data_IF_710135034272
#
_entry.id   IF_710135034272
#
_cell.length_a   1.000
_cell.length_b   1.000
_cell.length_c   1.000
_cell.angle_alpha   90.00
_cell.angle_beta   90.00
_cell.angle_gamma   90.00
#
_symmetry.space_group_name_H-M   'P 1'
#
loop_
_entity.id
_entity.type
_entity.pdbx_description
1 polymer ?
#
# COMPACT_ATOMS: atom_id res chain seq x y z
N UNK A 1 -38.75 -2.59 -25.07
CA UNK A 1 -37.36 -3.57 -24.67
C UNK A 1 -36.01 -2.58 -24.99
N UNK A 2 -35.99 -1.88 -24.03
CA UNK A 2 -35.57 -0.58 -23.99
C UNK A 2 -33.86 -1.53 -22.81
N UNK A 3 -32.82 -2.16 -23.65
CA UNK A 3 -31.48 -2.52 -22.88
C UNK A 3 -30.14 -0.96 -22.53
N UNK A 4 -30.95 -1.12 -21.52
CA UNK A 4 -29.81 -0.50 -20.41
C UNK A 4 -28.41 -0.84 -20.51
N UNK A 5 -27.40 -0.51 -21.40
CA UNK A 5 -26.01 -1.15 -21.47
C UNK A 5 -25.53 -0.75 -19.93
N UNK A 6 -25.58 -1.41 -19.13
CA UNK A 6 -24.71 -1.06 -17.97
C UNK A 6 -22.98 -1.36 -18.36
N UNK A 7 -22.54 -0.45 -18.80
CA UNK A 7 -21.12 0.25 -18.39
C UNK A 7 -20.57 -0.24 -17.20
N UNK A 8 -19.79 -0.90 -16.76
CA UNK A 8 -19.36 -0.81 -15.73
C UNK A 8 -18.07 -0.31 -15.66
N UNK A 9 -18.06 1.23 -14.98
CA UNK A 9 -17.41 1.92 -15.35
C UNK A 9 -15.80 1.16 -14.73
N UNK A 10 -14.48 1.01 -15.28
CA UNK A 10 -13.77 0.78 -14.89
C UNK A 10 -13.19 1.25 -13.59
N UNK A 11 -12.74 1.58 -12.73
CA UNK A 11 -12.18 2.28 -11.60
C UNK A 11 -10.88 2.37 -12.16
N UNK A 12 -10.14 3.89 -12.17
CA UNK A 12 -9.30 4.56 -12.19
C UNK A 12 -8.29 3.72 -11.50
N UNK A 13 -8.83 3.36 -10.16
CA UNK A 13 -7.37 3.13 -9.10
C UNK A 13 -7.20 1.34 -9.56
N UNK A 14 -5.63 0.91 -9.06
CA UNK A 14 -5.37 -0.59 -9.19
C UNK A 14 -6.46 -1.45 -8.54
N UNK A 15 -6.36 -2.49 -9.39
CA UNK A 15 -6.96 -3.71 -8.60
C UNK A 15 -6.02 -4.24 -7.60
N UNK A 16 -6.43 -5.34 -6.88
CA UNK A 16 -5.61 -6.49 -6.34
C UNK A 16 -4.57 -6.68 -6.65
N UNK A 17 -4.92 -7.57 -8.07
CA UNK A 17 -3.80 -7.95 -8.94
C UNK A 17 -2.65 -7.49 -9.35
N UNK A 18 -2.75 -5.74 -9.84
CA UNK A 18 -2.14 -4.56 -9.93
C UNK A 18 -1.48 -4.75 -8.75
N UNK A 19 -1.67 -4.30 -7.58
CA UNK A 19 -1.61 -4.23 -6.08
C UNK A 19 -0.17 -5.13 -5.95
N UNK A 20 -0.86 -6.11 -6.37
CA UNK A 20 0.48 -7.49 -6.04
C UNK A 20 1.51 -7.52 -6.61
N UNK A 21 1.59 -6.94 -7.96
CA UNK A 21 2.19 -6.99 -8.97
C UNK A 21 3.64 -5.80 -8.27
N UNK A 22 3.33 -4.71 -7.81
CA UNK A 22 3.96 -3.75 -7.58
C UNK A 22 4.81 -4.13 -6.37
N UNK A 23 3.94 -4.94 -5.20
CA UNK A 23 4.49 -5.29 -3.73
C UNK A 23 5.67 -6.58 -4.30
N UNK A 24 5.24 -7.49 -5.70
CA UNK A 24 6.18 -8.12 -6.06
C UNK A 24 7.43 -7.79 -6.54
N UNK A 25 7.36 -6.48 -7.83
CA UNK A 25 8.02 -5.66 -7.75
C UNK A 25 9.35 -5.43 -7.26
N UNK A 26 8.68 -4.62 -6.20
CA UNK A 26 9.14 -4.01 -4.32
C UNK A 26 9.88 -5.12 -4.26
N UNK A 27 9.74 -6.37 -3.65
CA UNK A 27 10.30 -7.22 -3.19
C UNK A 27 11.21 -7.95 -3.69
N UNK A 28 11.01 -7.68 -5.38
CA UNK A 28 12.48 -8.77 -5.98
C UNK A 28 13.13 -7.57 -6.73
N UNK A 29 13.38 -6.17 -6.14
CA UNK A 29 14.38 -5.42 -6.44
C UNK A 29 14.43 -5.50 -8.15
N UNK A 30 12.71 -5.21 -8.35
CA UNK A 30 12.49 -4.21 -10.23
C UNK A 30 12.73 -3.28 -10.21
N UNK A 31 13.38 -2.74 -11.61
CA UNK A 31 13.89 -1.21 -12.10
C UNK A 31 12.43 -0.75 -13.00
N UNK A 32 11.24 -0.90 -12.32
CA UNK A 32 10.03 -0.53 -12.66
C UNK A 32 9.56 0.83 -11.67
N UNK A 33 10.17 1.04 -10.83
CA UNK A 33 9.97 1.81 -9.67
C UNK A 33 10.97 3.49 -10.35
N UNK A 34 10.09 4.47 -10.26
CA UNK A 34 11.09 5.89 -10.39
C UNK A 34 11.82 6.34 -9.20
N UNK A 35 11.45 6.37 -8.19
CA UNK A 35 11.93 6.21 -7.17
C UNK A 35 12.01 4.89 -6.10
N UNK A 36 13.02 4.50 -5.81
CA UNK A 36 13.16 3.38 -4.60
C UNK A 36 14.24 3.22 -3.80
N UNK A 37 13.88 3.04 -2.58
CA UNK A 37 15.04 2.87 -1.51
C UNK A 37 14.77 1.71 -0.75
N UNK A 38 15.22 1.03 0.23
CA UNK A 38 15.10 -0.07 1.35
C UNK A 38 13.80 0.02 2.04
N UNK A 39 13.32 1.19 2.16
CA UNK A 39 12.29 1.16 3.07
C UNK A 39 10.77 1.16 1.69
N UNK A 40 11.03 1.83 1.08
CA UNK A 40 9.36 2.40 -0.45
C UNK A 40 10.24 2.51 -1.43
N UNK A 41 9.11 1.99 -2.10
CA UNK A 41 9.18 2.89 -3.93
C UNK A 41 7.99 2.95 -4.02
N UNK A 42 8.07 4.11 -5.19
CA UNK A 42 6.93 5.19 -5.94
C UNK A 42 7.00 4.35 -7.05
N UNK A 43 5.74 4.28 -7.95
CA UNK A 43 5.74 3.76 -9.32
C UNK A 43 4.53 4.84 -9.90
N UNK A 44 4.54 5.26 -11.15
CA UNK A 44 3.55 5.49 -11.90
C UNK A 44 2.35 4.35 -12.13
N UNK A 45 1.42 4.46 -11.71
CA UNK A 45 0.21 4.03 -12.28
C UNK A 45 -1.06 4.18 -13.57
N UNK A 46 -1.04 5.56 -13.76
CA UNK A 46 -1.78 6.53 -14.77
C UNK A 46 -0.70 7.73 -14.58
N UNK A 47 -1.05 8.55 -15.37
CA UNK A 47 -0.69 10.00 -15.33
C UNK A 47 -1.15 10.96 -14.27
N UNK A 48 -2.34 10.48 -14.05
CA UNK A 48 -2.88 10.77 -12.63
C UNK A 48 -3.08 10.47 -11.44
N UNK A 49 -2.36 9.12 -10.92
CA UNK A 49 -2.28 8.29 -10.57
C UNK A 49 -0.76 7.78 -9.88
N UNK A 50 -0.32 7.74 -8.62
CA UNK A 50 1.24 6.84 -8.45
C UNK A 50 0.87 6.19 -7.28
N UNK A 51 1.10 4.96 -7.24
CA UNK A 51 1.47 4.03 -6.42
C UNK A 51 2.91 4.04 -5.15
N UNK A 52 2.68 4.21 -3.75
CA UNK A 52 3.71 3.51 -3.01
C UNK A 52 3.73 2.13 -2.29
N UNK A 53 4.91 1.47 -2.51
CA UNK A 53 4.78 0.46 -1.84
C UNK A 53 5.80 0.56 -0.47
N UNK A 54 5.26 0.10 0.83
CA UNK A 54 6.55 1.17 1.96
C UNK A 54 5.73 -0.28 2.73
N UNK A 55 7.22 -0.36 3.62
CA UNK A 55 6.75 -0.87 5.16
C UNK A 55 6.01 -0.24 5.98
N UNK A 56 5.09 -0.89 6.71
CA UNK A 56 4.11 -0.43 8.05
C UNK A 56 4.56 -1.03 8.88
N UNK A 57 5.17 -1.92 9.16
CA UNK A 57 5.59 -2.57 9.96
C UNK A 57 7.01 -4.03 9.85
N UNK A 58 7.46 -4.94 10.52
CA UNK A 58 8.37 -6.10 10.06
C UNK A 58 7.90 -6.50 9.42
N UNK A 59 7.81 -7.11 7.89
CA UNK A 59 7.20 -8.32 7.34
C UNK A 59 5.53 -7.83 6.85
N UNK A 60 5.34 -6.74 7.43
CA UNK A 60 3.79 -5.84 6.96
C UNK A 60 4.08 -4.80 5.59
N UNK A 61 3.94 -5.12 4.61
CA UNK A 61 3.89 -3.64 4.08
C UNK A 61 2.26 -3.27 3.41
N UNK A 62 2.31 -2.06 3.08
CA UNK A 62 1.14 -1.53 2.18
C UNK A 62 1.80 -1.53 0.75
N UNK A 63 0.74 -1.39 0.18
CA UNK A 63 0.42 -0.67 -1.65
C UNK A 63 -0.47 0.27 -1.53
N UNK A 64 -0.27 1.61 -1.79
CA UNK A 64 -1.67 2.21 -1.85
C UNK A 64 -1.46 2.89 -2.85
N UNK A 65 -2.15 3.20 -3.53
CA UNK A 65 -2.62 4.09 -5.21
C UNK A 65 -4.15 5.41 -4.03
N UNK A 66 -2.71 6.67 -5.06
CA UNK A 66 -3.25 7.80 -4.59
C UNK A 66 -3.52 8.49 -5.66
N UNK A 67 -4.03 9.89 -5.62
CA UNK A 67 -4.09 10.89 -6.75
C UNK A 67 -2.93 12.43 -6.83
N UNK A 68 -2.92 12.26 -7.79
CA UNK A 68 -1.47 13.34 -8.24
C UNK A 68 -1.70 14.85 -8.99
N UNK A 69 -2.05 15.44 -8.32
CA UNK A 69 -2.18 16.46 -9.88
C UNK A 69 -1.32 17.09 -10.51
N UNK A 70 -1.20 15.86 -11.38
CA UNK A 70 -0.22 16.34 -12.71
C UNK A 70 1.72 16.65 -12.93
N UNK A 71 1.73 17.25 -11.45
CA UNK A 71 3.34 18.14 -11.22
C UNK A 71 3.46 17.68 -10.06
N UNK A 72 4.80 17.51 -10.05
CA UNK A 72 5.18 16.85 -8.45
C UNK A 72 5.40 15.49 -7.78
N UNK A 73 6.52 15.52 -7.40
CA UNK A 73 6.89 13.81 -6.77
C UNK A 73 5.87 14.11 -4.92
N UNK A 74 5.43 13.19 -4.85
CA UNK A 74 4.66 13.42 -3.64
C UNK A 74 5.40 13.06 -2.94
N UNK A 75 5.88 13.48 -1.61
CA UNK A 75 6.89 13.07 -0.29
C UNK A 75 6.17 11.38 0.14
N UNK A 76 6.74 10.69 1.11
CA UNK A 76 6.29 9.55 1.97
C UNK A 76 4.67 10.21 2.87
N UNK A 77 4.89 11.77 3.28
CA UNK A 77 4.03 12.37 4.12
C UNK A 77 2.65 12.52 3.37
N UNK A 78 2.59 13.55 2.18
CA UNK A 78 1.82 13.88 1.44
C UNK A 78 1.03 12.47 0.68
N UNK A 79 1.61 11.27 0.11
CA UNK A 79 0.87 10.19 -0.19
C UNK A 79 0.41 9.52 0.98
N UNK A 80 0.95 9.47 2.11
CA UNK A 80 0.28 8.77 3.51
C UNK A 80 -1.13 9.33 3.92
N UNK A 81 -1.13 10.78 3.94
CA UNK A 81 -1.84 11.68 4.17
C UNK A 81 -3.07 12.09 2.79
N UNK A 82 -2.86 11.98 1.55
CA UNK A 82 -4.15 11.51 0.72
C UNK A 82 -5.42 10.40 1.20
N UNK A 83 -6.36 11.80 1.35
CA UNK A 83 -7.34 10.90 1.66
C UNK A 83 -8.45 10.44 0.86
N UNK A 84 -8.10 10.51 -0.33
CA UNK A 84 -8.86 9.01 -1.50
C UNK A 84 -7.30 8.58 -1.45
N UNK A 85 -8.06 7.09 -1.59
CA UNK A 85 -6.48 6.11 -1.84
C UNK A 85 -7.33 5.05 -1.94
N UNK A 86 -6.80 4.08 -2.42
CA UNK A 86 -6.80 2.44 -2.61
C UNK A 86 -5.67 1.96 -2.16
N UNK A 87 -5.91 1.18 -0.61
CA UNK A 87 -4.82 0.74 -0.10
C UNK A 87 -5.14 -0.52 0.06
N UNK A 88 -3.98 -1.47 -0.18
CA UNK A 88 -3.79 -2.96 0.57
C UNK A 88 -2.56 -3.00 1.36
N UNK A 89 -3.10 -4.10 2.43
CA UNK A 89 -2.19 -4.63 3.41
C UNK A 89 -1.94 -6.40 3.26
N UNK A 90 -0.42 -6.08 2.97
CA UNK A 90 -0.12 -7.50 2.90
C UNK A 90 1.14 -8.27 3.91
N UNK A 91 1.18 -8.99 4.55
CA UNK A 91 1.98 -9.82 4.78
C UNK A 91 3.15 -10.36 4.24
N UNK A 92 4.75 -10.27 4.26
CA UNK A 92 5.49 -11.05 3.28
C UNK A 92 6.68 -12.28 4.27
N UNK A 93 6.04 -13.43 4.04
CA UNK A 93 7.14 -14.35 4.67
C UNK A 93 8.11 -14.61 3.90
N UNK A 94 8.90 -13.98 4.79
CA UNK A 94 10.60 -14.09 4.04
C UNK A 94 11.20 -15.45 3.52
N UNK A 95 10.52 -16.63 4.58
CA UNK A 95 11.23 -17.50 4.85
C UNK A 95 10.90 -18.33 3.52
N UNK A 96 9.46 -17.90 2.87
CA UNK A 96 8.80 -19.20 1.91
C UNK A 96 8.62 -17.91 0.59
N UNK A 97 9.24 -16.76 0.41
CA UNK A 97 8.75 -15.61 -0.25
C UNK A 97 7.75 -15.76 -0.46
N UNK A 98 6.63 -15.76 0.12
CA UNK A 98 5.12 -15.74 0.13
C UNK A 98 4.42 -14.24 0.54
N UNK A 99 3.70 -14.21 -0.15
CA UNK A 99 2.61 -12.76 0.13
C UNK A 99 1.40 -13.17 0.37
N UNK A 100 1.06 -12.61 1.62
CA UNK A 100 -0.43 -13.04 1.93
C UNK A 100 -1.23 -11.58 2.15
N UNK A 101 -2.28 -11.55 1.67
CA UNK A 101 -3.15 -10.47 1.67
C UNK A 101 -3.59 -10.47 3.53
N UNK A 102 -3.68 -9.21 3.85
CA UNK A 102 -4.75 -8.99 5.43
C UNK A 102 -5.69 -8.31 4.73
N UNK A 103 -5.97 -6.96 4.49
CA UNK A 103 -7.13 -6.42 4.39
C UNK A 103 -6.81 -5.29 2.83
N UNK A 104 -7.98 -4.77 2.60
CA UNK A 104 -7.65 -3.30 1.50
C UNK A 104 -8.85 -2.64 1.65
N UNK A 105 -8.29 -1.40 1.37
CA UNK A 105 -9.62 -0.13 1.79
C UNK A 105 -11.18 -0.24 1.31
N UNK A 106 -10.70 -0.90 -0.11
CA UNK A 106 -11.97 -1.18 -0.97
C UNK A 106 -13.14 -2.42 -0.26
N UNK A 107 -12.71 -3.29 0.32
CA UNK A 107 -13.12 -4.72 1.25
C UNK A 107 -14.07 -3.84 2.15
N UNK A 108 -12.96 -3.10 3.03
CA UNK A 108 -13.72 -2.75 4.31
C UNK A 108 -14.03 -1.38 4.78
N UNK A 109 -13.81 -0.34 3.99
CA UNK A 109 -13.90 1.21 3.81
C UNK A 109 -12.70 1.70 4.63
N UNK A 110 -12.73 2.98 3.98
CA UNK A 110 -11.55 3.34 4.42
C UNK A 110 -10.99 3.46 5.49
N UNK A 111 -11.68 4.26 6.88
CA UNK A 111 -11.69 4.07 8.17
C UNK A 111 -11.47 2.87 8.68
N UNK A 112 -12.00 1.35 8.39
CA UNK A 112 -11.48 0.41 9.12
C UNK A 112 -10.46 -0.38 8.64
N UNK A 113 -10.11 0.33 7.11
CA UNK A 113 -8.36 0.12 6.75
C UNK A 113 -7.47 0.91 7.68
N UNK A 114 -7.44 2.50 7.84
CA UNK A 114 -6.86 3.08 8.94
C UNK A 114 -6.81 2.66 10.53
N UNK A 115 -7.41 1.97 10.72
CA UNK A 115 -8.06 1.46 12.03
C UNK A 115 -6.74 0.39 12.10
N UNK A 116 -7.33 -0.67 11.20
CA UNK A 116 -6.14 -1.96 11.53
C UNK A 116 -4.69 -1.65 11.02
N UNK A 117 -4.46 -0.70 9.73
CA UNK A 117 -2.87 -0.24 9.88
C UNK A 117 -2.63 0.85 10.96
N UNK A 118 -3.41 1.20 11.82
CA UNK A 118 -3.22 2.08 13.28
C UNK A 118 -2.59 0.98 14.17
N UNK A 119 -3.43 0.20 14.31
CA UNK A 119 -3.70 -1.32 15.23
C UNK A 119 -2.12 -2.21 15.03
N UNK A 120 -1.67 -2.25 13.50
CA UNK A 120 -0.37 -2.72 13.21
C UNK A 120 0.65 -1.84 13.58
N UNK A 121 0.69 -0.78 13.92
CA UNK A 121 2.01 0.09 14.22
C UNK A 121 2.15 0.38 15.78
N UNK A 122 0.79 0.14 16.05
CA UNK A 122 0.81 0.56 18.01
C UNK A 122 1.34 -0.53 18.17
N UNK A 123 0.92 -2.02 18.13
CA UNK A 123 1.43 -3.32 18.34
C UNK A 123 3.16 -3.37 18.24
N UNK A 124 3.51 -2.69 16.71
CA UNK A 124 5.14 -2.60 16.83
C UNK A 124 5.55 -1.94 17.93
N UNK A 125 5.15 -0.61 18.08
CA UNK A 125 5.64 0.61 19.08
C UNK A 125 5.86 -0.26 20.11
N UNK A 126 4.82 -0.73 20.91
CA UNK A 126 4.97 -2.11 22.19
C UNK A 126 5.56 -2.71 22.29
N UNK A 127 5.84 -3.77 20.74
CA UNK A 127 7.33 -4.65 20.68
C UNK A 127 8.18 -4.33 21.13
N UNK A 128 8.58 -2.62 20.25
CA UNK A 128 9.82 -2.35 20.64
C UNK A 128 10.29 -1.65 22.01
N UNK A 129 9.21 -1.16 22.40
CA UNK A 129 9.63 -0.79 23.57
C UNK A 129 9.69 -2.23 24.72
N UNK A 130 8.56 -3.02 24.61
CA UNK A 130 9.29 -4.30 25.70
C UNK A 130 10.57 -4.55 25.60
N UNK A 131 10.82 -4.72 23.74
CA UNK A 131 12.78 -5.43 23.55
C UNK A 131 13.30 -4.21 24.35
N UNK A 132 13.28 -2.93 24.42
CA UNK A 132 13.96 -2.12 24.97
C UNK A 132 14.12 -1.87 26.60
N UNK A 133 13.18 -2.32 27.08
CA UNK A 133 13.46 -2.65 29.04
C UNK A 133 13.57 -3.57 28.75
N UNK A 134 13.62 -4.69 28.33
CA UNK A 134 14.46 -6.41 28.32
C UNK A 134 15.94 -6.29 28.10
N UNK A 135 16.18 -4.89 27.93
CA UNK A 135 17.87 -4.83 27.32
C UNK A 135 18.62 -3.91 28.40
N UNK A 136 17.94 -3.63 29.29
CA UNK A 136 18.36 -2.80 30.47
C UNK A 136 18.44 -4.12 31.58
#
# INVERSE_FOLDING_TARGET
>A
MTGHLIATEVSKYPNYLQAKAYLRNFLRHGRRAFLRTKRYAYYQHSPTLRVIVIYVSKNILEVRAYPVDGFLFATIEEAVRAEDFRGWLFTYDYRNRSIYYITGSQRVGIDNYRQVKRAIQKERELARASQAYLAL
#
